data_IF_089498981162
#
_entry.id   IF_089498981162
#
_cell.length_a   1.000
_cell.length_b   1.000
_cell.length_c   1.000
_cell.angle_alpha   90.00
_cell.angle_beta   90.00
_cell.angle_gamma   90.00
#
_symmetry.space_group_name_H-M   'P 1'
#
loop_
_entity.id
_entity.type
_entity.pdbx_description
1 polymer ?
#
# COMPACT_ATOMS: atom_id res chain seq x y z
N UNK A 1 24.30 13.30 29.99
CA UNK A 1 25.08 12.93 28.35
C UNK A 1 24.56 11.51 27.26
N UNK A 2 24.10 10.54 28.30
CA UNK A 2 24.14 9.27 28.10
C UNK A 2 22.76 9.16 27.85
N UNK A 3 21.52 9.48 27.98
CA UNK A 3 20.21 9.63 27.31
C UNK A 3 19.60 10.36 26.14
N UNK A 4 20.61 11.28 25.75
CA UNK A 4 20.01 12.13 24.30
C UNK A 4 20.51 11.26 22.95
N UNK A 5 21.38 9.86 23.21
CA UNK A 5 21.12 9.35 22.01
C UNK A 5 20.36 8.30 21.79
N UNK A 6 19.48 7.90 22.97
CA UNK A 6 18.58 6.62 23.03
C UNK A 6 17.33 7.36 22.37
N UNK A 7 16.87 8.67 22.43
CA UNK A 7 16.04 9.47 21.68
C UNK A 7 16.11 9.30 20.32
N UNK A 8 17.11 9.65 19.86
CA UNK A 8 17.45 9.97 18.27
C UNK A 8 17.63 8.64 17.59
N UNK A 9 17.40 7.62 18.52
CA UNK A 9 17.60 6.46 17.51
C UNK A 9 15.80 6.15 17.31
N UNK A 10 14.71 6.26 17.93
CA UNK A 10 13.69 6.25 17.92
C UNK A 10 13.15 6.66 16.75
N UNK A 11 13.59 7.85 16.45
CA UNK A 11 12.83 8.67 15.02
C UNK A 11 13.69 8.74 13.89
N UNK A 12 14.82 7.88 13.75
CA UNK A 12 14.97 7.45 12.48
C UNK A 12 14.62 6.09 12.26
N UNK A 13 13.67 5.21 12.72
CA UNK A 13 13.22 3.75 12.35
C UNK A 13 11.67 4.23 11.67
N UNK A 14 11.10 5.64 11.20
CA UNK A 14 10.38 5.97 10.75
C UNK A 14 10.53 6.36 9.32
N UNK A 15 10.74 5.09 8.62
CA UNK A 15 11.29 5.29 7.19
C UNK A 15 9.68 5.89 6.16
N UNK A 16 9.83 6.76 5.13
CA UNK A 16 9.03 7.42 4.95
C UNK A 16 7.73 6.24 5.12
N UNK A 17 6.41 6.83 5.21
CA UNK A 17 4.67 5.92 4.52
C UNK A 17 5.02 5.51 3.12
N UNK A 18 4.76 4.34 3.26
CA UNK A 18 4.53 4.26 1.86
C UNK A 18 3.49 5.08 0.72
N UNK A 19 3.65 5.23 -0.32
CA UNK A 19 2.35 6.29 -0.70
C UNK A 19 1.93 5.68 -2.18
N UNK A 20 0.70 5.64 -1.83
CA UNK A 20 -0.37 4.51 -3.06
C UNK A 20 -1.12 5.76 -4.05
N UNK A 21 -1.79 5.16 -5.12
CA UNK A 21 -2.91 6.06 -5.74
C UNK A 21 -4.01 4.82 -4.65
N UNK A 22 -5.12 5.40 -4.28
CA UNK A 22 -6.08 4.91 -3.46
C UNK A 22 -7.23 5.58 -4.71
N UNK A 23 -8.19 4.42 -5.17
CA UNK A 23 -9.71 5.13 -5.80
C UNK A 23 -10.53 4.86 -4.82
N UNK A 24 -11.35 6.15 -5.04
CA UNK A 24 -12.53 6.17 -4.45
C UNK A 24 -13.76 5.83 -5.62
N UNK A 25 -14.89 5.98 -5.11
CA UNK A 25 -15.62 6.01 -6.37
C UNK A 25 -15.78 6.93 -7.75
N UNK A 26 -15.15 8.07 -7.18
CA UNK A 26 -15.36 9.68 -7.85
C UNK A 26 -13.76 9.46 -8.89
N UNK A 27 -12.90 9.60 -8.28
CA UNK A 27 -11.43 9.80 -8.59
C UNK A 27 -10.18 9.01 -7.89
N UNK A 28 -9.15 8.43 -8.62
CA UNK A 28 -8.37 8.68 -8.16
C UNK A 28 -7.01 9.41 -7.91
N UNK A 29 -6.51 9.52 -6.14
CA UNK A 29 -5.66 10.69 -5.36
C UNK A 29 -4.26 9.88 -4.99
N UNK A 30 -3.25 9.73 -4.41
CA UNK A 30 -2.20 9.81 -3.95
C UNK A 30 -2.47 9.55 -2.23
N UNK A 31 -2.35 8.75 -1.82
CA UNK A 31 -2.36 8.73 -0.27
C UNK A 31 -1.36 8.17 0.83
N UNK A 32 -0.72 8.78 1.63
CA UNK A 32 0.17 7.80 2.25
C UNK A 32 -0.56 6.85 2.87
N UNK A 33 -0.03 5.59 3.11
CA UNK A 33 -0.57 4.04 3.55
C UNK A 33 0.07 4.24 4.91
N UNK A 34 -0.69 3.42 6.07
CA UNK A 34 -0.80 3.35 6.96
C UNK A 34 0.72 2.09 7.77
N UNK A 35 0.80 2.47 8.48
CA UNK A 35 2.41 1.08 8.95
C UNK A 35 2.89 -0.05 8.65
N UNK A 36 1.72 -0.43 8.66
CA UNK A 36 1.08 -2.21 8.14
C UNK A 36 0.87 -2.32 7.06
N UNK A 37 0.83 -1.00 5.70
CA UNK A 37 0.07 -1.33 4.57
C UNK A 37 1.59 -0.51 3.64
N UNK A 38 2.53 -2.07 3.63
CA UNK A 38 3.72 -1.85 2.80
C UNK A 38 3.39 -2.40 1.57
N UNK A 39 2.33 -2.04 0.80
CA UNK A 39 1.96 -2.82 -0.36
C UNK A 39 0.61 -1.56 -1.30
N UNK A 40 1.33 -0.81 -2.37
CA UNK A 40 0.07 -1.18 -3.33
C UNK A 40 -0.57 -1.75 -4.13
N UNK A 41 -1.43 -2.32 -3.62
CA UNK A 41 -2.76 -3.15 -4.34
C UNK A 41 -3.45 -2.62 -5.55
N UNK A 42 -3.64 -3.16 -6.83
CA UNK A 42 -4.80 -2.78 -7.69
C UNK A 42 -5.20 -3.84 -8.17
N UNK A 43 -6.86 -3.89 -8.16
CA UNK A 43 -7.45 -4.86 -8.27
C UNK A 43 -8.54 -4.58 -9.31
N UNK A 44 -8.03 -5.24 -10.61
CA UNK A 44 -8.65 -5.09 -12.05
C UNK A 44 -10.08 -6.25 -12.32
N UNK A 45 -11.13 -5.75 -12.31
CA UNK A 45 -12.38 -6.48 -12.04
C UNK A 45 -12.55 -6.34 -13.68
N UNK A 46 -13.54 -6.96 -14.50
CA UNK A 46 -14.31 -6.47 -15.44
C UNK A 46 -14.86 -4.99 -15.90
N UNK A 47 -15.59 -4.70 -15.12
CA UNK A 47 -16.06 -3.08 -14.56
C UNK A 47 -15.74 -2.10 -14.04
N UNK A 48 -14.53 -2.50 -12.91
CA UNK A 48 -13.83 -1.98 -12.31
C UNK A 48 -12.74 -1.75 -12.02
N UNK A 49 -11.90 -1.03 -11.48
CA UNK A 49 -10.65 -1.07 -10.96
C UNK A 49 -11.02 -0.70 -9.66
N UNK A 50 -10.04 -1.45 -8.66
CA UNK A 50 -10.18 -0.73 -7.33
C UNK A 50 -8.57 -0.43 -7.25
N UNK A 51 -7.79 0.77 -6.27
CA UNK A 51 -6.19 0.52 -5.95
C UNK A 51 -6.71 0.95 -4.47
N UNK A 52 -5.59 0.41 -3.38
CA UNK A 52 -5.53 0.92 -2.42
C UNK A 52 -4.15 0.56 -1.74
N UNK A 53 -4.18 1.11 -0.59
CA UNK A 53 -2.91 0.39 0.64
C UNK A 53 -3.18 -0.43 1.29
N UNK A 54 -2.18 -1.55 0.81
CA UNK A 54 -2.40 -2.97 1.66
C UNK A 54 -1.20 -3.86 2.17
N UNK A 55 -1.46 -4.48 2.74
CA UNK A 55 -0.43 -5.21 3.86
C UNK A 55 -0.16 -6.84 2.66
N UNK A 56 1.10 -7.07 3.10
CA UNK A 56 1.47 -8.53 2.23
C UNK A 56 0.33 -9.53 2.47
N UNK A 57 -0.45 -9.52 3.67
CA UNK A 57 -1.76 -10.38 3.75
C UNK A 57 -2.74 -10.45 2.74
N UNK A 58 -2.89 -8.77 2.76
CA UNK A 58 -4.01 -8.48 1.78
C UNK A 58 -3.66 -8.70 0.28
N UNK A 59 -2.80 -8.62 -0.13
CA UNK A 59 -2.00 -8.91 -1.39
C UNK A 59 -2.32 -10.36 -1.65
N UNK A 60 -2.14 -11.13 -0.42
CA UNK A 60 -2.13 -12.75 -0.98
C UNK A 60 -3.62 -13.52 -1.31
N UNK A 61 -4.04 -12.67 -0.19
CA UNK A 61 -5.60 -12.72 0.06
C UNK A 61 -6.70 -12.80 -1.14
N UNK A 62 -6.38 -11.32 -1.65
CA UNK A 62 -6.77 -10.83 -2.94
C UNK A 62 -6.73 -11.62 -4.00
N UNK A 63 -5.27 -11.63 -3.90
CA UNK A 63 -4.53 -12.70 -5.64
C UNK A 63 -5.19 -14.24 -5.30
N UNK A 64 -5.91 -14.67 -4.16
CA UNK A 64 -5.91 -16.20 -4.01
C UNK A 64 -7.60 -16.27 -4.51
N UNK A 65 -8.33 -14.91 -4.08
CA UNK A 65 -9.83 -14.58 -3.86
C UNK A 65 -9.83 -14.50 -5.66
N UNK A 66 -9.03 -13.76 -6.10
CA UNK A 66 -9.38 -13.39 -7.77
C UNK A 66 -10.05 -14.53 -8.51
N UNK A 67 -11.24 -14.51 -8.86
CA UNK A 67 -11.50 -14.82 -10.02
C UNK A 67 -10.60 -15.01 -11.56
N UNK A 68 -11.15 -15.78 -12.30
CA UNK A 68 -10.13 -16.25 -13.55
C UNK A 68 -10.17 -15.01 -14.72
N UNK A 69 -11.31 -14.28 -14.51
CA UNK A 69 -11.06 -13.10 -15.46
C UNK A 69 -10.92 -11.48 -14.69
N UNK A 70 -10.04 -11.74 -13.28
CA UNK A 70 -9.70 -10.55 -12.79
C UNK A 70 -8.07 -10.60 -12.68
N UNK A 71 -7.79 -9.15 -12.55
CA UNK A 71 -6.59 -9.41 -12.11
C UNK A 71 -5.94 -8.49 -10.95
N UNK A 72 -5.09 -9.00 -9.85
CA UNK A 72 -4.41 -8.13 -9.09
C UNK A 72 -3.35 -8.14 -8.77
N UNK A 73 -2.50 -7.12 -8.57
CA UNK A 73 -1.42 -6.75 -8.93
C UNK A 73 -0.86 -5.80 -7.66
N UNK A 74 0.09 -6.64 -7.03
CA UNK A 74 0.89 -5.54 -5.83
C UNK A 74 2.37 -5.09 -6.13
N UNK A 75 2.63 -4.14 -5.63
CA UNK A 75 3.90 -3.86 -5.45
C UNK A 75 4.24 -2.83 -4.61
N UNK A 76 5.46 -2.47 -4.04
CA UNK A 76 6.15 -2.48 -3.03
C UNK A 76 6.73 -0.82 -3.43
N UNK A 77 7.29 0.17 -4.38
CA UNK A 77 7.33 0.95 -4.88
C UNK A 77 6.30 2.46 -4.95
N UNK A 78 6.37 3.39 -4.26
CA UNK A 78 6.10 4.82 -4.29
C UNK A 78 5.29 5.04 -5.50
N UNK A 79 4.37 5.11 -5.73
CA UNK A 79 2.79 5.62 -6.46
C UNK A 79 3.29 3.96 -7.72
N UNK A 80 3.85 2.87 -7.34
CA UNK A 80 3.51 1.93 -8.42
C UNK A 80 2.80 1.52 -8.84
N UNK A 81 1.35 1.48 -8.69
CA UNK A 81 -0.02 1.33 -8.97
C UNK A 81 -0.90 2.30 -9.66
N UNK A 82 -0.25 3.69 -10.28
CA UNK A 82 -0.85 4.79 -10.61
C UNK A 82 -1.70 4.31 -12.30
#
# INVERSE_FOLDING_TARGET
>A
MRYAIIFLLLFVTLGNALRCMVQTDIKSKPEECGRDEVNCLTYKMKTKVKKFCASNFDCKRFSAMALPAEKVTCCNKDMCNQ
#
